data_IF_673055667032
#
_entry.id   IF_673055667032
#
_cell.length_a   1.000
_cell.length_b   1.000
_cell.length_c   1.000
_cell.angle_alpha   90.00
_cell.angle_beta   90.00
_cell.angle_gamma   90.00
#
_symmetry.space_group_name_H-M   'P 1'
#
loop_
_entity.id
_entity.type
_entity.pdbx_description
1 polymer ?
#
# COMPACT_ATOMS: atom_id res chain seq x y z
N UNK A 1 -0.58 -19.16 -6.99
CA UNK A 1 0.11 -18.43 -6.42
C UNK A 1 1.54 -17.92 -6.54
N UNK A 2 0.78 -16.49 -6.52
CA UNK A 2 2.09 -15.59 -7.25
C UNK A 2 3.15 -15.33 -6.60
N UNK A 3 4.56 -15.38 -6.89
CA UNK A 3 5.78 -14.76 -6.72
C UNK A 3 5.71 -13.95 -5.34
N UNK A 4 4.88 -12.60 -5.89
CA UNK A 4 5.32 -11.62 -5.81
C UNK A 4 3.83 -10.60 -6.03
N UNK A 5 3.08 -10.00 -5.33
CA UNK A 5 1.63 -9.69 -5.32
C UNK A 5 1.64 -8.24 -4.65
N UNK A 6 1.52 -7.29 -5.52
CA UNK A 6 1.32 -5.60 -5.64
C UNK A 6 -0.40 -5.30 -5.50
N UNK A 7 -0.89 -5.45 -4.01
CA UNK A 7 -2.65 -5.27 -3.56
C UNK A 7 -2.25 -3.05 -3.64
N UNK A 8 -3.17 -2.76 -4.39
CA UNK A 8 -3.68 -1.78 -4.31
C UNK A 8 -5.01 -1.24 -4.49
N UNK A 9 -5.53 -1.20 -2.69
CA UNK A 9 -6.47 -0.52 -2.66
C UNK A 9 -7.74 0.75 -3.41
N UNK A 10 -8.06 0.90 -3.99
CA UNK A 10 -8.68 1.95 -4.92
C UNK A 10 -10.24 2.75 -4.55
N UNK A 11 -10.07 3.49 -4.37
CA UNK A 11 -11.25 4.63 -4.36
C UNK A 11 -11.23 5.85 -4.71
N UNK A 12 -11.90 6.20 -6.42
CA UNK A 12 -11.94 7.94 -7.00
C UNK A 12 -10.02 7.90 -7.17
N UNK A 13 -9.31 7.00 -7.64
CA UNK A 13 -7.83 7.43 -8.11
C UNK A 13 -7.45 7.70 -8.80
N UNK A 14 -8.11 8.27 -10.05
CA UNK A 14 -8.62 8.09 -11.70
C UNK A 14 -7.05 9.00 -12.01
N UNK A 15 -6.10 10.30 -10.96
CA UNK A 15 -5.42 11.18 -11.46
C UNK A 15 -4.18 9.91 -10.98
N UNK A 16 -3.92 9.05 -10.15
CA UNK A 16 -2.80 8.97 -9.59
C UNK A 16 -2.79 6.96 -9.95
N UNK A 17 -3.81 6.48 -10.13
CA UNK A 17 -3.83 5.07 -10.36
C UNK A 17 -2.95 4.40 -11.32
N UNK A 18 -2.85 5.11 -12.36
CA UNK A 18 -1.92 4.68 -13.84
C UNK A 18 -0.76 4.70 -13.52
N UNK A 19 -0.27 5.75 -12.99
CA UNK A 19 1.03 5.99 -12.46
C UNK A 19 1.75 5.42 -11.61
N UNK A 20 0.87 5.02 -10.61
CA UNK A 20 1.04 3.94 -9.45
C UNK A 20 1.11 2.67 -10.20
N UNK A 21 0.67 2.20 -10.72
CA UNK A 21 0.61 1.01 -11.22
C UNK A 21 2.13 0.55 -12.17
N UNK A 22 2.17 1.61 -12.85
CA UNK A 22 3.18 1.71 -14.20
C UNK A 22 4.42 1.40 -13.30
N UNK A 23 4.23 2.03 -12.27
CA UNK A 23 5.72 2.49 -11.28
C UNK A 23 6.35 1.33 -10.73
N UNK A 24 5.13 0.28 -9.85
CA UNK A 24 5.08 -0.76 -9.22
C UNK A 24 5.62 -1.61 -10.40
N UNK A 25 4.89 -2.18 -11.47
CA UNK A 25 5.27 -3.10 -12.88
C UNK A 25 6.78 -2.77 -13.42
N UNK A 26 7.39 -1.64 -13.25
CA UNK A 26 8.58 -0.97 -13.84
C UNK A 26 9.79 -1.90 -12.33
N UNK A 27 9.57 -1.20 -11.20
CA UNK A 27 10.24 -1.49 -10.52
C UNK A 27 10.30 -3.54 -9.70
N UNK A 28 9.13 -3.51 -10.02
CA UNK A 28 8.71 -5.14 -9.48
C UNK A 28 8.32 -5.88 -11.09
N UNK A 29 8.86 -6.38 -12.31
CA UNK A 29 8.79 -6.82 -13.10
C UNK A 29 7.94 -7.68 -13.31
N UNK A 30 8.46 -8.78 -11.99
CA UNK A 30 7.87 -10.11 -12.01
C UNK A 30 6.78 -10.44 -10.96
N UNK A 31 6.48 -9.03 -10.50
CA UNK A 31 4.99 -9.03 -9.69
C UNK A 31 3.84 -8.89 -10.58
N UNK A 32 2.59 -9.51 -9.93
CA UNK A 32 1.59 -9.46 -9.78
C UNK A 32 0.89 -8.20 -9.48
N UNK A 33 0.23 -7.16 -10.21
CA UNK A 33 -0.57 -5.88 -9.47
C UNK A 33 -1.48 -5.79 -9.82
N UNK A 34 -2.18 -5.83 -8.33
CA UNK A 34 -3.62 -5.72 -8.31
C UNK A 34 -4.08 -4.72 -7.95
N UNK A 35 -5.45 -4.22 -8.54
CA UNK A 35 -5.95 -2.99 -8.02
C UNK A 35 -7.42 -2.99 -7.24
N UNK A 36 -8.03 -3.02 -6.45
CA UNK A 36 -9.27 -3.31 -6.45
C UNK A 36 -9.99 -2.13 -5.73
N UNK A 37 -10.67 -1.76 -7.05
CA UNK A 37 -11.30 -1.22 -7.01
C UNK A 37 -12.82 -1.05 -6.07
N UNK A 38 -13.11 -0.27 -5.12
CA UNK A 38 -13.75 -0.10 -4.29
C UNK A 38 -15.09 0.53 -4.44
N UNK A 39 -15.87 1.07 -5.60
CA UNK A 39 -17.12 1.43 -5.97
C UNK A 39 -16.70 2.91 -6.73
N UNK A 40 -15.51 3.07 -7.64
CA UNK A 40 -15.01 3.78 -7.97
C UNK A 40 -16.02 4.39 -9.40
N UNK A 41 -16.17 6.22 -9.10
CA UNK A 41 -17.20 6.89 -10.57
C UNK A 41 -16.64 7.12 -11.31
N UNK A 42 -14.72 7.36 -11.17
CA UNK A 42 -14.29 8.46 -11.84
C UNK A 42 -13.18 8.01 -12.66
N UNK A 43 -13.64 6.31 -13.83
CA UNK A 43 -12.58 6.05 -14.52
C UNK A 43 -11.83 4.74 -14.05
N UNK A 44 -11.21 4.68 -12.40
CA UNK A 44 -9.96 4.53 -11.94
C UNK A 44 -9.80 3.17 -12.61
N UNK A 45 -11.12 2.19 -12.47
CA UNK A 45 -10.57 0.95 -12.85
C UNK A 45 -10.56 0.63 -14.18
N UNK A 46 -10.62 1.57 -15.22
CA UNK A 46 -10.58 1.45 -16.64
C UNK A 46 -8.74 1.70 -16.91
N UNK A 47 -8.55 2.57 -15.84
CA UNK A 47 -7.16 3.43 -15.89
C UNK A 47 -5.92 2.21 -15.28
N UNK A 48 -6.54 1.77 -14.22
CA UNK A 48 -5.79 0.78 -13.84
C UNK A 48 -5.74 -0.73 -14.47
N UNK A 49 -6.70 -0.77 -15.18
CA UNK A 49 -6.53 -1.94 -16.37
C UNK A 49 -6.00 -2.11 -17.56
N UNK A 50 -5.81 -0.46 -17.83
CA UNK A 50 -5.04 0.07 -18.94
C UNK A 50 -3.34 0.33 -18.86
N UNK A 51 -3.02 0.46 -17.12
CA UNK A 51 -1.72 0.38 -16.93
C UNK A 51 -1.25 -1.16 -17.03
N UNK A 52 -2.00 -1.78 -16.74
CA UNK A 52 -1.49 -3.34 -17.00
C UNK A 52 -1.95 -4.16 -15.41
N UNK A 53 -2.81 -3.56 -14.45
CA UNK A 53 -3.18 -4.15 -13.50
C UNK A 53 -4.15 -5.01 -13.58
N UNK A 54 -4.18 -5.90 -12.57
CA UNK A 54 -5.58 -7.17 -12.68
C UNK A 54 -6.64 -6.69 -11.89
N UNK A 55 -7.63 -6.02 -12.41
CA UNK A 55 -8.54 -5.18 -11.61
C UNK A 55 -9.64 -6.08 -11.61
N UNK A 56 -10.23 -6.03 -9.55
CA UNK A 56 -10.94 -6.89 -9.27
C UNK A 56 -11.93 -5.51 -8.47
N UNK A 57 -13.36 -6.24 -8.27
CA UNK A 57 -14.00 -4.67 -7.66
C UNK A 57 -14.78 -5.69 -6.07
N UNK A 58 -14.59 -4.68 -5.09
CA UNK A 58 -15.62 -4.65 -3.66
C UNK A 58 -16.92 -4.09 -3.73
N UNK A 59 -17.63 -4.78 -3.98
CA UNK A 59 -18.82 -3.84 -3.66
C UNK A 59 -19.45 -3.42 -2.04
N UNK A 60 -18.79 -3.98 -1.31
CA UNK A 60 -19.04 -3.70 -0.10
C UNK A 60 -18.42 -2.26 0.44
N UNK A 61 -18.69 -1.23 0.65
CA UNK A 61 -18.09 0.28 0.84
C UNK A 61 -16.77 0.06 2.09
N UNK A 62 -15.45 0.53 2.10
CA UNK A 62 -14.93 0.43 3.43
C UNK A 62 -13.61 -0.19 2.80
N UNK A 63 -12.12 0.00 3.16
CA UNK A 63 -10.82 -0.04 2.90
C UNK A 63 -11.14 -1.26 3.97
N UNK A 64 -11.57 -1.57 4.48
CA UNK A 64 -11.46 -3.06 5.32
C UNK A 64 -11.69 -3.65 5.01
N UNK A 65 -12.84 -3.68 3.94
CA UNK A 65 -13.64 -4.80 2.93
C UNK A 65 -13.27 -4.97 2.14
N UNK A 66 -12.17 -4.52 1.47
CA UNK A 66 -10.88 -4.25 0.24
C UNK A 66 -9.83 -5.08 0.93
N UNK A 67 -9.01 -5.10 2.23
CA UNK A 67 -8.09 -5.68 2.50
C UNK A 67 -8.68 -6.96 2.91
N UNK A 68 -9.80 -7.32 3.65
CA UNK A 68 -10.51 -8.62 3.90
C UNK A 68 -10.25 -9.26 2.48
N UNK A 69 -10.67 -9.22 1.72
CA UNK A 69 -10.59 -9.90 -0.08
C UNK A 69 -9.68 -9.92 -0.57
N UNK A 70 -8.69 -8.92 -0.53
CA UNK A 70 -7.76 -8.99 -1.69
C UNK A 70 -7.00 -10.30 -0.45
N UNK A 71 -6.44 -10.27 1.10
CA UNK A 71 -6.04 -11.39 1.35
C UNK A 71 -6.69 -12.68 1.00
N UNK A 72 -7.83 -12.74 1.06
CA UNK A 72 -8.43 -14.30 1.33
C UNK A 72 -8.55 -14.62 -0.79
N UNK A 73 -8.29 -13.60 -1.53
CA UNK A 73 -8.24 -14.13 -2.28
C UNK A 73 -7.09 -14.29 -3.49
N UNK A 74 -6.16 -13.36 -2.90
CA UNK A 74 -5.10 -13.30 -3.62
C UNK A 74 -3.61 -14.51 -2.72
N UNK A 75 -3.22 -15.65 -3.62
CA UNK A 75 -2.24 -16.42 -2.77
C UNK A 75 -0.90 -15.53 -3.03
N UNK A 76 0.17 -15.38 -2.23
CA UNK A 76 1.51 -14.86 -2.63
C UNK A 76 2.86 -15.19 -1.70
N UNK A 77 3.91 -15.28 -2.08
CA UNK A 77 4.81 -15.92 -0.96
C UNK A 77 5.14 -14.53 -0.31
N UNK A 78 5.08 -13.38 -1.48
CA UNK A 78 4.93 -12.03 -0.54
C UNK A 78 3.91 -10.90 -1.19
N UNK A 79 3.75 -10.46 -0.03
CA UNK A 79 2.64 -8.86 -0.56
C UNK A 79 3.26 -7.68 -0.37
N UNK A 80 3.29 -6.76 -1.66
CA UNK A 80 3.13 -5.51 -1.04
C UNK A 80 1.51 -4.66 -1.33
N UNK A 81 1.31 -3.98 -0.23
CA UNK A 81 0.40 -3.08 -0.05
C UNK A 81 0.62 -1.78 -0.24
N UNK A 82 -0.17 -1.10 -1.22
CA UNK A 82 0.24 0.46 -1.01
C UNK A 82 -1.18 1.06 -1.78
N UNK A 83 -1.27 2.53 -1.44
CA UNK A 83 -2.73 3.54 -1.18
C UNK A 83 -2.40 3.67 -2.70
N UNK A 84 -3.32 3.84 -3.76
CA UNK A 84 -3.49 4.17 -4.83
C UNK A 84 -2.98 5.75 -5.10
N UNK A 85 -3.32 6.32 -3.93
CA UNK A 85 -2.86 8.24 -4.30
C UNK A 85 -1.19 8.53 -4.89
N UNK A 86 -0.80 7.62 -5.06
CA UNK A 86 0.80 8.08 -5.05
C UNK A 86 1.57 8.75 -3.80
N UNK A 87 1.64 8.39 -2.88
CA UNK A 87 1.77 8.82 -1.73
C UNK A 87 3.36 8.17 -1.00
N UNK A 88 3.87 6.92 -1.84
CA UNK A 88 4.71 6.09 -1.49
C UNK A 88 5.23 5.30 -2.84
N UNK A 89 6.97 6.27 -2.61
CA UNK A 89 7.57 5.83 -3.38
C UNK A 89 7.98 4.42 -4.00
N UNK A 90 7.72 4.11 -5.24
CA UNK A 90 7.50 2.39 -5.63
C UNK A 90 9.19 1.85 -5.51
N UNK A 91 10.26 2.92 -5.68
CA UNK A 91 11.46 2.53 -5.40
C UNK A 91 12.13 1.64 -4.16
N UNK A 92 11.26 1.86 -2.85
CA UNK A 92 11.56 1.27 -2.03
C UNK A 92 10.89 -0.19 -1.72
N UNK A 93 9.89 -0.58 -2.89
CA UNK A 93 9.57 -1.76 -2.91
C UNK A 93 10.22 -3.33 -2.74
N UNK A 94 11.19 -2.89 -4.03
CA UNK A 94 12.44 -4.12 -3.73
C UNK A 94 13.17 -4.73 -2.84
N UNK A 95 13.47 -3.61 -2.08
CA UNK A 95 14.19 -3.78 -1.02
C UNK A 95 13.54 -4.18 0.02
N UNK A 96 11.90 -3.53 0.61
CA UNK A 96 10.98 -4.16 1.37
C UNK A 96 10.82 -5.93 0.78
N UNK A 97 10.78 -6.11 -0.34
CA UNK A 97 10.15 -7.50 -0.35
C UNK A 97 11.78 -8.04 -0.30
N UNK A 98 12.52 -7.85 -0.63
CA UNK A 98 14.34 -8.89 -0.72
C UNK A 98 13.89 -9.11 1.28
N UNK A 99 14.15 -8.35 1.91
CA UNK A 99 13.91 -8.36 3.48
C UNK A 99 12.65 -9.09 3.86
N UNK A 100 11.65 -9.45 3.47
CA UNK A 100 10.81 -10.45 3.49
C UNK A 100 10.47 -11.59 3.08
N UNK A 101 11.06 -11.96 1.75
CA UNK A 101 11.56 -13.18 0.86
C UNK A 101 13.08 -13.44 1.58
N UNK A 102 13.45 -12.52 1.72
CA UNK A 102 15.18 -13.88 2.76
C UNK A 102 14.98 -13.67 3.94
N UNK A 103 13.72 -13.51 4.43
CA UNK A 103 13.31 -13.96 6.41
C UNK A 103 13.77 -13.24 6.77
N UNK A 104 14.49 -11.98 6.57
CA UNK A 104 15.20 -10.75 7.54
C UNK A 104 13.76 -10.09 8.54
N UNK A 105 12.59 -10.08 8.16
CA UNK A 105 11.77 -9.82 8.51
C UNK A 105 10.53 -10.78 8.43
N UNK A 106 8.89 -10.62 9.26
CA UNK A 106 7.64 -11.00 8.84
C UNK A 106 6.99 -10.14 8.32
N UNK A 107 7.62 -8.76 8.33
CA UNK A 107 6.88 -7.67 7.61
C UNK A 107 7.41 -6.47 7.85
N UNK A 108 7.37 -5.39 6.85
CA UNK A 108 8.00 -4.34 6.71
C UNK A 108 7.31 -3.21 6.13
N UNK A 109 7.50 -2.40 7.08
CA UNK A 109 6.48 -0.66 7.03
C UNK A 109 7.42 0.38 6.32
N UNK A 110 6.93 0.73 5.54
CA UNK A 110 7.36 1.82 5.12
C UNK A 110 7.14 3.17 5.99
N UNK A 111 8.44 4.19 6.37
CA UNK A 111 8.42 4.86 6.68
C UNK A 111 8.20 6.24 6.28
N UNK A 112 6.63 6.77 5.96
CA UNK A 112 6.79 8.39 5.36
C UNK A 112 7.33 9.36 6.13
N UNK A 113 7.41 9.24 7.52
CA UNK A 113 7.58 10.63 8.59
C UNK A 113 8.73 10.70 8.05
N UNK A 114 9.75 10.40 7.76
CA UNK A 114 11.24 10.10 7.62
C UNK A 114 11.37 10.90 5.71
N UNK A 115 10.87 10.80 5.19
CA UNK A 115 10.39 11.06 3.70
C UNK A 115 10.22 12.61 3.77
N UNK A 116 11.15 13.49 2.61
CA UNK A 116 10.98 14.84 2.44
C UNK A 116 9.56 14.99 1.40
N UNK A 117 8.76 14.10 1.44
CA UNK A 117 7.30 14.34 1.13
C UNK A 117 6.72 14.67 2.01
N UNK A 118 6.82 14.59 3.36
CA UNK A 118 6.05 14.54 4.07
C UNK A 118 6.35 16.18 4.58
N UNK A 119 7.05 16.39 4.45
CA UNK A 119 7.88 17.62 4.75
C UNK A 119 6.72 19.12 4.23
N UNK A 120 6.22 18.51 3.02
CA UNK A 120 5.49 19.45 2.03
C UNK A 120 4.11 19.04 2.25
N UNK A 121 3.48 18.17 3.05
CA UNK A 121 2.01 17.78 3.21
C UNK A 121 1.49 17.37 5.04
N UNK A 122 2.01 17.96 5.27
CA UNK A 122 1.92 18.64 6.76
C UNK A 122 0.34 18.87 6.98
N UNK A 123 -0.74 17.53 7.66
CA UNK A 123 -2.00 17.61 8.32
C UNK A 123 -1.86 17.93 9.83
N UNK A 124 -2.02 19.10 10.22
CA UNK A 124 -1.66 19.54 12.13
C UNK A 124 -2.63 18.01 12.83
N UNK A 125 -3.62 17.41 12.59
CA UNK A 125 -4.82 16.87 13.47
C UNK A 125 -4.08 15.65 12.72
N UNK A 126 -3.67 14.96 11.96
CA UNK A 126 -3.33 13.62 11.72
C UNK A 126 -1.96 13.05 12.29
N UNK A 127 -1.20 14.26 12.50
CA UNK A 127 -0.33 13.94 13.04
C UNK A 127 -0.12 13.66 14.53
N UNK A 128 -1.15 14.30 15.52
CA UNK A 128 -1.65 14.75 16.84
C UNK A 128 -1.76 13.09 17.02
N UNK A 129 -3.18 12.65 15.70
CA UNK A 129 -3.63 10.80 16.15
C UNK A 129 -2.57 9.60 16.05
N UNK A 130 -1.47 10.08 15.62
CA UNK A 130 -0.83 8.89 15.03
C UNK A 130 0.87 9.23 16.21
N UNK A 131 0.97 10.18 16.52
CA UNK A 131 1.84 10.56 17.52
C UNK A 131 1.24 10.01 19.01
N UNK A 132 0.30 10.07 19.09
CA UNK A 132 -0.34 9.33 20.17
C UNK A 132 -0.99 7.71 20.16
N UNK A 133 -1.16 7.32 19.09
CA UNK A 133 -1.27 6.37 18.66
C UNK A 133 -0.14 5.04 19.16
N UNK A 134 1.18 5.35 18.45
CA UNK A 134 2.43 5.44 18.53
C UNK A 134 3.05 5.18 19.58
N UNK A 135 2.73 6.26 20.68
CA UNK A 135 3.21 6.48 22.11
C UNK A 135 2.40 5.17 23.04
N UNK A 136 1.13 5.09 22.93
CA UNK A 136 0.40 4.12 23.51
C UNK A 136 0.65 2.72 22.88
N UNK A 137 1.10 2.69 21.61
CA UNK A 137 1.57 1.29 21.11
C UNK A 137 3.03 0.93 21.78
N UNK A 138 4.12 1.71 22.18
CA UNK A 138 5.52 1.44 21.92
C UNK A 138 5.41 1.14 23.40
N UNK A 139 4.19 1.71 24.53
CA UNK A 139 4.19 1.86 26.00
C UNK A 139 3.99 0.56 26.10
N UNK A 140 3.15 -0.18 25.19
CA UNK A 140 2.11 -1.42 26.20
C UNK A 140 2.67 -2.48 25.17
N UNK A 141 3.55 -2.47 24.36
CA UNK A 141 3.99 -3.63 23.98
C UNK A 141 5.63 -3.55 23.70
N UNK A 142 6.42 -2.20 24.38
CA UNK A 142 7.81 -2.07 24.63
C UNK A 142 8.36 -1.98 23.38
N UNK A 143 7.57 -1.46 22.05
CA UNK A 143 7.99 -1.58 20.48
C UNK A 143 8.93 -0.32 20.49
N UNK A 144 9.10 0.14 18.87
CA UNK A 144 10.14 0.98 18.48
C UNK A 144 9.28 1.54 16.91
N UNK A 145 7.70 1.48 17.05
CA UNK A 145 7.09 2.00 15.94
C UNK A 145 7.37 3.24 15.86
N UNK A 146 7.70 3.69 14.20
CA UNK A 146 7.98 5.17 14.02
C UNK A 146 6.65 5.87 13.14
N UNK A 147 5.98 4.79 12.65
CA UNK A 147 4.96 5.22 11.89
C UNK A 147 3.68 3.96 11.86
N UNK A 148 2.31 4.12 12.36
CA UNK A 148 1.87 3.02 12.69
C UNK A 148 0.29 3.31 11.45
N UNK A 149 0.20 4.56 11.06
CA UNK A 149 -0.51 5.04 10.45
C UNK A 149 -0.34 4.75 8.36
N UNK A 150 0.50 4.07 8.18
CA UNK A 150 1.41 4.03 7.55
C UNK A 150 0.38 3.25 6.34
N UNK A 151 0.42 2.95 5.20
CA UNK A 151 -0.51 2.57 3.89
C UNK A 151 0.70 1.41 3.19
N UNK A 152 1.96 1.71 3.36
CA UNK A 152 2.71 1.11 2.63
C UNK A 152 3.52 0.24 3.64
N UNK A 153 3.57 -1.08 3.48
CA UNK A 153 4.01 -2.54 4.00
C UNK A 153 4.20 -4.03 2.75
N UNK A 154 5.48 -3.89 3.51
CA UNK A 154 5.29 -5.78 2.59
C UNK A 154 5.50 -6.85 3.70
#
# INVERSE_FOLDING_TARGET
MDKIAVLIPCYNESKTVEKVVSDFRRVLPDATVYVYDNNSTDGTAELAAGAGAVVRHEYQQGKGNVMRRMFREIDAEAYILVDGDDTYPAEAAPEMVAAVTGRQADMVVGDRLSSTYYTQNKRPFHNFGNDLVRFCTNHLFGGKIKDIMTGYRA
#
